data_IF_158456766609
#
_entry.id   IF_158456766609
#
_cell.length_a   1.000
_cell.length_b   1.000
_cell.length_c   1.000
_cell.angle_alpha   90.00
_cell.angle_beta   90.00
_cell.angle_gamma   90.00
#
_symmetry.space_group_name_H-M   'P 1'
#
loop_
_entity.id
_entity.type
_entity.pdbx_description
1 polymer ?
#
# COMPACT_ATOMS: atom_id res chain seq x y z
N UNK A 1 10.96 -21.07 -24.27
CA UNK A 1 12.46 -20.90 -24.47
C UNK A 1 12.85 -19.12 -24.30
N UNK A 2 13.69 -18.77 -23.68
CA UNK A 2 14.68 -17.41 -23.89
C UNK A 2 15.78 -17.25 -22.47
N UNK A 3 16.88 -16.75 -23.06
CA UNK A 3 17.87 -16.28 -22.32
C UNK A 3 17.80 -15.21 -21.06
N UNK A 4 16.64 -14.26 -21.60
CA UNK A 4 16.28 -13.31 -20.85
C UNK A 4 14.73 -13.41 -20.01
N UNK A 5 14.67 -12.74 -18.99
CA UNK A 5 13.60 -12.65 -18.28
C UNK A 5 11.83 -13.08 -18.40
N UNK A 6 11.02 -13.44 -18.26
CA UNK A 6 10.04 -13.89 -18.67
C UNK A 6 8.73 -12.72 -18.54
N UNK A 7 8.19 -11.80 -19.00
CA UNK A 7 6.93 -11.18 -19.29
C UNK A 7 6.56 -10.98 -17.74
N UNK A 8 6.03 -9.96 -16.83
CA UNK A 8 5.74 -9.77 -15.54
C UNK A 8 4.54 -10.45 -15.10
N UNK A 9 3.35 -10.56 -16.48
CA UNK A 9 1.98 -10.74 -16.02
C UNK A 9 2.43 -12.69 -16.24
N UNK A 10 3.17 -12.72 -16.02
CA UNK A 10 3.69 -14.85 -16.52
C UNK A 10 3.55 -15.10 -14.81
N UNK A 11 2.65 -15.78 -14.50
CA UNK A 11 2.82 -15.51 -13.17
C UNK A 11 2.50 -17.34 -12.66
N UNK A 12 3.23 -18.72 -11.82
CA UNK A 12 2.97 -19.74 -12.08
C UNK A 12 1.39 -20.08 -11.74
N UNK A 13 0.90 -20.56 -11.78
CA UNK A 13 -0.80 -21.18 -11.26
C UNK A 13 -0.44 -22.92 -10.08
N UNK A 14 -1.27 -22.41 -9.24
CA UNK A 14 -0.87 -23.64 -8.37
C UNK A 14 -0.95 -24.77 -8.99
N UNK A 15 -1.31 -25.41 -9.50
CA UNK A 15 -1.26 -26.52 -10.48
C UNK A 15 -0.04 -26.76 -11.17
N UNK A 16 0.95 -26.25 -11.41
CA UNK A 16 2.29 -25.41 -12.24
C UNK A 16 3.52 -25.67 -11.15
N UNK A 17 2.85 -25.84 -9.99
CA UNK A 17 4.11 -26.29 -8.67
C UNK A 17 4.20 -27.15 -8.55
N UNK A 18 6.07 -27.37 -8.29
CA UNK A 18 6.51 -28.96 -8.23
C UNK A 18 7.11 -28.37 -7.22
N UNK A 19 6.83 -29.11 -5.77
CA UNK A 19 7.56 -28.60 -4.75
C UNK A 19 9.15 -29.54 -4.46
N UNK A 20 10.25 -29.16 -4.28
CA UNK A 20 11.70 -29.51 -4.41
C UNK A 20 12.90 -29.20 -2.82
N UNK A 21 13.43 -30.39 -2.68
CA UNK A 21 14.11 -29.84 -1.71
C UNK A 21 15.26 -29.04 -2.13
N UNK A 22 15.61 -27.88 -1.65
CA UNK A 22 16.39 -26.58 -1.83
C UNK A 22 17.74 -27.37 -2.46
N UNK A 23 18.59 -28.04 -1.54
CA UNK A 23 19.90 -28.52 -2.20
C UNK A 23 19.48 -29.61 -3.82
N UNK A 24 18.36 -30.60 -4.22
CA UNK A 24 18.43 -30.32 -4.97
C UNK A 24 18.21 -29.89 -6.13
N UNK A 25 17.59 -28.77 -6.25
CA UNK A 25 17.21 -27.60 -6.98
C UNK A 25 18.23 -26.73 -6.95
N UNK A 26 19.30 -26.10 -5.65
CA UNK A 26 20.32 -25.61 -6.20
C UNK A 26 21.62 -26.58 -6.91
N UNK A 27 21.69 -28.06 -7.39
CA UNK A 27 22.46 -28.58 -7.79
C UNK A 27 22.02 -28.84 -9.07
N UNK A 28 20.94 -28.54 -9.47
CA UNK A 28 20.29 -28.32 -11.01
C UNK A 28 20.09 -27.82 -11.42
N UNK A 29 20.27 -26.39 -10.84
CA UNK A 29 19.72 -24.64 -11.33
C UNK A 29 21.03 -24.22 -10.86
N UNK A 30 21.99 -24.48 -10.64
CA UNK A 30 23.11 -23.39 -9.96
C UNK A 30 24.61 -24.68 -9.82
N UNK A 31 25.20 -23.97 -11.06
CA UNK A 31 26.88 -25.17 -11.06
C UNK A 31 27.63 -23.90 -9.50
N UNK A 32 28.53 -23.29 -9.85
CA UNK A 32 29.44 -22.66 -8.69
C UNK A 32 29.03 -21.18 -8.44
N UNK A 33 29.40 -20.53 -7.84
CA UNK A 33 29.44 -19.23 -7.18
C UNK A 33 29.95 -17.90 -8.80
N UNK A 34 30.60 -18.77 -9.05
CA UNK A 34 31.13 -18.05 -10.49
C UNK A 34 30.88 -18.62 -11.82
N UNK A 35 30.03 -19.29 -11.74
CA UNK A 35 29.35 -20.05 -13.06
C UNK A 35 28.13 -20.40 -12.90
N UNK A 36 26.99 -19.27 -12.96
CA UNK A 36 25.92 -19.32 -12.73
C UNK A 36 25.09 -20.54 -13.11
N UNK A 37 25.48 -21.56 -13.71
CA UNK A 37 24.70 -22.93 -14.17
C UNK A 37 24.11 -22.01 -16.05
N UNK A 38 24.12 -23.36 -16.48
CA UNK A 38 23.61 -23.02 -18.11
C UNK A 38 21.96 -22.94 -18.36
N UNK A 39 21.43 -23.68 -16.83
CA UNK A 39 19.45 -23.05 -17.20
C UNK A 39 19.31 -21.64 -17.14
N UNK A 40 18.76 -21.15 -17.48
CA UNK A 40 17.81 -19.63 -17.15
C UNK A 40 16.99 -19.92 -16.08
N UNK A 41 17.03 -19.34 -14.83
CA UNK A 41 16.50 -19.47 -13.28
C UNK A 41 15.44 -17.97 -13.05
N UNK A 42 14.86 -18.01 -12.81
CA UNK A 42 14.39 -16.68 -12.64
C UNK A 42 13.47 -16.85 -11.13
N UNK A 43 13.44 -15.76 -10.35
CA UNK A 43 12.72 -15.63 -9.32
C UNK A 43 12.13 -14.01 -9.40
N UNK A 44 10.73 -14.00 -8.87
CA UNK A 44 10.06 -12.91 -8.43
C UNK A 44 10.63 -11.83 -7.85
N UNK A 45 10.77 -10.86 -8.10
CA UNK A 45 11.16 -9.78 -7.09
C UNK A 45 10.31 -8.70 -6.97
N UNK A 46 9.33 -8.29 -5.65
CA UNK A 46 8.48 -8.01 -5.56
C UNK A 46 9.11 -6.81 -5.45
N UNK A 47 10.13 -6.23 -5.24
CA UNK A 47 9.98 -5.01 -5.01
C UNK A 47 10.15 -4.14 -6.80
N UNK A 48 10.81 -4.89 -7.53
CA UNK A 48 10.38 -4.17 -9.03
C UNK A 48 9.34 -4.83 -9.77
N UNK A 49 8.46 -5.81 -9.46
CA UNK A 49 7.29 -6.47 -10.24
C UNK A 49 7.93 -6.98 -11.32
N UNK A 50 8.96 -7.82 -11.20
CA UNK A 50 9.43 -8.27 -12.28
C UNK A 50 10.34 -9.94 -12.23
N UNK A 51 10.48 -10.57 -13.27
CA UNK A 51 11.03 -12.11 -12.88
C UNK A 51 12.62 -11.44 -13.01
N UNK A 52 13.27 -11.80 -12.39
CA UNK A 52 15.35 -11.53 -12.10
C UNK A 52 16.07 -12.87 -11.77
N UNK A 53 17.33 -12.77 -12.60
CA UNK A 53 17.75 -14.02 -12.84
C UNK A 53 17.98 -14.66 -11.25
N UNK A 54 18.08 -15.59 -11.11
CA UNK A 54 18.48 -16.06 -9.67
C UNK A 54 19.78 -16.66 -9.42
N UNK A 55 20.52 -16.00 -8.57
CA UNK A 55 21.48 -15.71 -8.30
C UNK A 55 21.93 -16.81 -7.11
N UNK A 56 23.48 -18.04 -7.07
CA UNK A 56 23.41 -19.14 -6.29
C UNK A 56 23.23 -18.35 -4.80
N UNK A 57 23.42 -17.02 -4.18
CA UNK A 57 23.75 -16.85 -2.92
C UNK A 57 21.63 -16.23 -2.03
N UNK A 58 21.07 -16.29 -3.85
CA UNK A 58 19.91 -16.06 -3.19
C UNK A 58 18.81 -16.74 -3.24
N UNK A 59 19.31 -18.19 -3.51
CA UNK A 59 18.27 -19.02 -3.26
C UNK A 59 17.79 -19.79 -1.94
N UNK A 60 16.55 -19.55 -1.43
CA UNK A 60 16.26 -20.32 -0.19
C UNK A 60 14.68 -20.91 -0.32
N UNK A 61 13.89 -22.70 1.06
CA UNK A 61 12.99 -22.76 0.98
C UNK A 61 11.72 -21.61 0.93
N UNK A 62 11.03 -22.45 0.08
CA UNK A 62 9.53 -21.41 0.27
C UNK A 62 9.75 -20.70 -1.76
N UNK A 63 10.47 -20.24 -1.52
CA UNK A 63 10.87 -19.42 -2.72
C UNK A 63 10.25 -20.49 -4.37
N UNK A 64 9.57 -19.22 -4.75
CA UNK A 64 8.98 -19.77 -6.36
C UNK A 64 10.08 -19.82 -7.54
N UNK A 65 10.60 -20.35 -8.23
CA UNK A 65 11.33 -20.37 -9.48
C UNK A 65 10.72 -20.75 -10.35
N UNK A 66 10.97 -19.57 -11.54
CA UNK A 66 10.64 -19.92 -12.88
C UNK A 66 11.67 -20.77 -13.88
N UNK A 67 11.71 -21.54 -14.26
CA UNK A 67 12.36 -22.03 -15.70
C UNK A 67 11.71 -22.28 -16.78
N UNK A 68 12.03 -22.37 -17.75
CA UNK A 68 11.99 -22.73 -19.05
C UNK A 68 11.75 -24.37 -19.04
N UNK A 69 10.97 -24.40 -19.59
CA UNK A 69 10.09 -26.31 -19.99
C UNK A 69 11.58 -26.72 -21.43
N UNK A 70 12.07 -26.17 -21.66
CA UNK A 70 13.16 -26.96 -22.34
C UNK A 70 14.27 -27.16 -21.64
N UNK A 71 14.34 -26.66 -20.09
CA UNK A 71 15.67 -27.15 -19.42
C UNK A 71 15.43 -28.43 -18.91
N UNK A 72 14.26 -29.04 -18.84
CA UNK A 72 13.76 -30.29 -18.09
C UNK A 72 13.35 -30.09 -16.60
N UNK A 73 13.29 -31.20 -16.10
CA UNK A 73 13.52 -31.41 -15.05
C UNK A 73 12.63 -31.45 -13.82
N UNK A 74 11.56 -32.24 -14.90
CA UNK A 74 10.35 -32.09 -14.71
C UNK A 74 9.89 -33.25 -15.65
N UNK A 75 8.70 -34.32 -15.03
CA UNK A 75 7.91 -35.26 -15.40
C UNK A 75 6.27 -35.28 -14.86
N UNK A 76 5.23 -35.73 -15.60
CA UNK A 76 4.35 -35.30 -15.15
C UNK A 76 4.00 -36.41 -14.37
N UNK A 77 4.32 -37.16 -14.19
CA UNK A 77 3.82 -38.32 -13.28
C UNK A 77 4.95 -38.61 -11.73
N UNK A 78 6.39 -38.52 -12.00
CA UNK A 78 6.93 -38.54 -10.81
C UNK A 78 7.47 -36.90 -10.73
N UNK A 79 7.08 -35.59 -11.02
CA UNK A 79 7.60 -34.97 -10.48
C UNK A 79 8.69 -34.15 -10.78
N UNK A 80 9.33 -33.57 -9.49
CA UNK A 80 10.82 -33.20 -9.44
C UNK A 80 12.29 -34.13 -10.50
N UNK A 81 12.75 -34.75 -11.33
CA UNK A 81 13.56 -35.25 -11.75
C UNK A 81 14.90 -34.66 -11.69
N UNK A 82 14.91 -33.57 -12.09
CA UNK A 82 16.48 -32.58 -11.54
C UNK A 82 17.46 -33.04 -13.02
N UNK A 83 16.66 -33.79 -14.28
CA UNK A 83 17.56 -34.20 -15.40
C UNK A 83 17.06 -33.54 -16.54
N UNK A 84 18.44 -33.36 -17.41
CA UNK A 84 17.79 -32.61 -19.06
C UNK A 84 16.59 -32.94 -19.77
N UNK A 85 15.42 -32.29 -20.54
CA UNK A 85 14.41 -32.45 -20.83
C UNK A 85 15.22 -33.80 -22.11
N UNK A 86 14.38 -34.98 -22.69
CA UNK A 86 14.60 -35.62 -23.05
C UNK A 86 14.20 -34.23 -24.78
N UNK A 87 14.60 -34.84 -25.49
CA UNK A 87 14.45 -34.05 -27.07
C UNK A 87 13.44 -34.72 -27.12
N UNK A 88 12.07 -33.62 -27.59
CA UNK A 88 10.76 -33.85 -27.61
C UNK A 88 9.78 -34.21 -26.58
N UNK A 89 10.17 -34.06 -25.14
CA UNK A 89 9.46 -33.62 -23.99
C UNK A 89 8.63 -32.53 -24.13
N UNK A 90 7.49 -32.73 -23.85
CA UNK A 90 6.54 -31.66 -23.64
C UNK A 90 6.01 -31.30 -22.46
N UNK A 91 6.06 -30.52 -21.84
CA UNK A 91 5.02 -30.22 -20.48
C UNK A 91 4.06 -29.42 -20.40
N UNK A 92 3.17 -30.54 -20.00
CA UNK A 92 1.53 -29.85 -20.34
C UNK A 92 1.33 -28.27 -19.49
N UNK A 93 1.16 -27.44 -20.76
CA UNK A 93 0.58 -25.89 -20.47
C UNK A 93 -0.21 -25.96 -20.13
N UNK A 94 -0.74 -25.03 -18.92
CA UNK A 94 -2.03 -24.26 -18.85
C UNK A 94 -2.53 -24.07 -20.47
N UNK A 95 -4.31 -24.74 -20.53
CA UNK A 95 -4.72 -24.09 -22.22
C UNK A 95 -5.15 -22.79 -21.79
N UNK A 96 -5.47 -22.35 -20.43
CA UNK A 96 -6.14 -21.26 -20.05
C UNK A 96 -5.69 -20.70 -18.98
N UNK A 97 -4.36 -19.93 -19.14
CA UNK A 97 -3.76 -19.14 -17.42
C UNK A 97 -4.48 -18.41 -16.91
N UNK A 98 -5.02 -18.45 -15.86
CA UNK A 98 -5.94 -17.54 -15.23
C UNK A 98 -5.23 -16.13 -15.50
N UNK A 99 -6.33 -14.94 -16.13
CA UNK A 99 -6.01 -13.28 -15.85
C UNK A 99 -6.08 -13.32 -15.04
N UNK A 100 -4.27 -12.42 -14.49
CA UNK A 100 -4.48 -11.85 -13.15
C UNK A 100 -5.16 -10.51 -13.07
N UNK A 101 -6.16 -10.66 -12.20
CA UNK A 101 -7.33 -9.72 -11.67
C UNK A 101 -6.08 -8.62 -10.86
N UNK A 102 -6.87 -7.30 -11.13
CA UNK A 102 -6.17 -5.78 -10.47
C UNK A 102 -5.52 -6.19 -9.10
N UNK A 103 -6.67 -6.57 -8.55
CA UNK A 103 -5.66 -7.36 -7.03
C UNK A 103 -4.75 -7.83 -7.02
N UNK A 104 -4.32 -9.35 -7.55
CA UNK A 104 -3.53 -10.21 -7.42
C UNK A 104 -2.35 -9.45 -8.45
N UNK A 105 -2.41 -8.11 -9.23
CA UNK A 105 -1.46 -7.54 -9.79
C UNK A 105 -0.88 -6.87 -9.23
N UNK A 106 -1.65 -5.61 -8.23
CA UNK A 106 -1.25 -5.59 -6.88
C UNK A 106 -0.17 -6.10 -6.06
N UNK A 107 -0.88 -6.80 -5.84
CA UNK A 107 0.04 -7.90 -4.55
C UNK A 107 1.24 -8.69 -5.24
N UNK A 108 1.53 -8.62 -6.21
CA UNK A 108 2.72 -8.90 -6.70
C UNK A 108 3.80 -7.63 -7.04
N UNK A 109 3.80 -6.83 -6.63
CA UNK A 109 4.78 -5.71 -6.90
C UNK A 109 4.45 -4.84 -5.51
N UNK A 110 5.32 -4.26 -4.89
CA UNK A 110 5.95 -2.90 -4.42
C UNK A 110 4.77 -1.87 -4.43
N UNK A 111 5.38 -1.35 -5.38
CA UNK A 111 5.15 -0.04 -6.57
C UNK A 111 3.90 -0.24 -7.40
N UNK A 112 2.69 -1.36 -7.49
CA UNK A 112 1.80 -1.80 -7.81
C UNK A 112 0.53 -0.88 -7.56
N UNK A 113 -0.23 -0.43 -8.22
CA UNK A 113 -1.38 0.25 -7.74
C UNK A 113 -2.46 -0.22 -8.55
N UNK A 114 -2.98 -1.38 -9.01
CA UNK A 114 -3.31 -1.75 -10.32
C UNK A 114 -5.25 -1.47 -9.43
N UNK A 115 -5.79 -1.36 -8.41
CA UNK A 115 -7.01 -1.03 -7.81
C UNK A 115 -7.20 0.32 -8.13
N UNK A 116 -6.47 1.12 -8.14
CA UNK A 116 -6.52 2.62 -8.87
C UNK A 116 -7.43 3.32 -10.49
N UNK A 117 -7.22 1.68 -11.04
CA UNK A 117 -7.16 1.84 -12.40
C UNK A 117 -9.08 1.41 -12.55
N UNK A 118 -9.68 2.24 -12.66
CA UNK A 118 -10.99 2.91 -13.17
C UNK A 118 -11.20 3.92 -13.64
N UNK A 119 -12.70 3.98 -14.02
CA UNK A 119 -12.91 5.55 -14.30
C UNK A 119 -12.45 7.10 -13.49
N UNK A 120 -12.42 8.05 -13.93
CA UNK A 120 -12.26 8.82 -12.98
C UNK A 120 -13.13 8.99 -11.88
N UNK A 121 -13.07 8.69 -10.51
CA UNK A 121 -13.73 9.84 -9.36
C UNK A 121 -12.19 10.44 -8.68
N UNK A 122 -12.87 11.43 -8.03
CA UNK A 122 -12.56 11.89 -6.80
C UNK A 122 -12.09 11.17 -5.42
N UNK A 123 -11.51 11.77 -4.96
CA UNK A 123 -10.79 11.08 -3.11
C UNK A 123 -12.17 11.47 -1.88
N UNK A 124 -12.93 12.56 -2.46
CA UNK A 124 -13.99 12.59 -1.70
C UNK A 124 -15.22 11.59 -2.12
N UNK A 125 -15.74 11.27 -3.38
CA UNK A 125 -16.42 10.39 -4.17
C UNK A 125 -16.40 9.11 -3.34
N UNK A 126 -15.14 8.50 -3.93
CA UNK A 126 -14.31 7.24 -3.63
C UNK A 126 -14.58 7.21 -2.47
N UNK A 127 -14.03 7.53 -1.49
CA UNK A 127 -14.13 8.00 -0.39
C UNK A 127 -15.80 6.93 0.48
N UNK A 128 -16.74 8.07 -0.09
CA UNK A 128 -18.00 7.87 0.34
C UNK A 128 -18.23 6.76 0.16
N UNK A 129 -18.37 6.47 -1.09
CA UNK A 129 -18.69 4.97 -1.30
C UNK A 129 -18.51 3.92 -0.97
N UNK A 130 -17.21 3.90 -0.26
CA UNK A 130 -16.14 2.98 0.42
C UNK A 130 -16.81 3.23 1.35
N UNK A 131 -17.13 4.31 2.39
CA UNK A 131 -18.08 4.36 3.84
C UNK A 131 -19.36 3.73 3.64
N UNK A 132 -19.81 3.92 2.60
CA UNK A 132 -21.47 3.65 2.58
C UNK A 132 -21.23 2.01 2.10
N UNK A 133 -20.44 1.25 1.57
CA UNK A 133 -20.84 0.31 1.57
C UNK A 133 -20.18 -0.32 2.42
N UNK A 134 -19.36 0.05 3.25
CA UNK A 134 -18.60 -0.64 4.62
C UNK A 134 -19.59 -0.24 5.39
N UNK A 135 -20.58 0.81 5.82
CA UNK A 135 -21.44 0.47 6.55
C UNK A 135 -22.74 -0.36 6.27
N UNK A 136 -22.79 -1.15 4.93
CA UNK A 136 -24.03 -1.82 4.60
C UNK A 136 -23.24 -3.19 5.13
N UNK A 137 -22.11 -3.54 4.60
CA UNK A 137 -21.43 -4.58 5.06
C UNK A 137 -21.26 -5.05 6.06
N UNK A 138 -20.76 -3.86 7.49
CA UNK A 138 -20.68 -4.10 9.10
C UNK A 138 -22.05 -4.42 9.55
N UNK A 139 -23.98 -3.96 8.75
CA UNK A 139 -24.86 -3.77 9.23
C UNK A 139 -25.46 -5.40 8.87
N UNK A 140 -25.12 -5.98 7.73
CA UNK A 140 -25.75 -7.53 7.37
C UNK A 140 -24.85 -8.23 7.69
N UNK A 141 -23.51 -8.13 8.45
CA UNK A 141 -23.16 -8.94 9.28
C UNK A 141 -23.21 -8.85 10.77
N UNK A 142 -24.00 -8.08 11.34
CA UNK A 142 -24.27 -8.11 12.47
C UNK A 142 -23.03 -7.72 13.48
N UNK A 143 -22.08 -6.46 12.95
CA UNK A 143 -21.12 -6.06 13.71
C UNK A 143 -21.46 -4.67 14.91
N UNK A 144 -21.14 -4.81 15.87
CA UNK A 144 -21.23 -3.49 16.60
C UNK A 144 -20.89 -2.44 16.09
N UNK A 145 -21.86 -1.42 16.52
CA UNK A 145 -22.38 -0.20 16.36
C UNK A 145 -20.59 0.36 16.11
N UNK A 146 -20.22 0.42 17.08
CA UNK A 146 -18.61 1.36 17.10
C UNK A 146 -17.24 0.39 15.89
N UNK A 147 -17.47 -0.81 16.07
CA UNK A 147 -16.67 -1.48 14.83
C UNK A 147 -17.28 -1.00 13.33
N UNK A 148 -18.60 -0.52 12.95
CA UNK A 148 -19.19 -0.35 11.87
C UNK A 148 -18.49 0.91 11.57
N UNK A 149 -18.79 2.04 12.80
CA UNK A 149 -18.33 3.13 12.75
C UNK A 149 -17.00 3.50 12.05
N UNK A 150 -15.79 2.69 12.84
CA UNK A 150 -14.09 2.30 12.52
C UNK A 150 -14.36 2.23 10.78
N UNK A 151 -14.75 1.04 10.83
CA UNK A 151 -15.05 0.85 9.54
C UNK A 151 -15.51 2.19 8.51
N UNK A 152 -16.48 2.45 8.57
CA UNK A 152 -16.88 4.05 7.90
C UNK A 152 -16.02 4.85 8.04
N UNK A 153 -15.55 5.05 8.80
CA UNK A 153 -14.23 5.87 8.68
C UNK A 153 -12.86 5.59 8.03
N UNK A 154 -12.46 4.40 8.52
CA UNK A 154 -11.28 4.12 7.49
C UNK A 154 -11.77 3.77 6.26
N UNK A 155 -12.66 3.48 5.64
CA UNK A 155 -13.04 3.49 4.48
C UNK A 155 -13.11 5.02 3.80
N UNK A 156 -13.79 5.60 4.59
CA UNK A 156 -13.71 7.13 3.73
C UNK A 156 -12.31 7.64 3.80
N UNK A 157 -11.43 7.44 4.74
CA UNK A 157 -10.20 7.81 4.63
C UNK A 157 -8.97 7.49 4.18
N UNK A 158 -9.20 5.93 3.50
CA UNK A 158 -8.14 5.04 3.21
C UNK A 158 -6.81 5.88 2.04
N UNK A 159 -7.91 6.45 1.40
CA UNK A 159 -7.39 7.13 -0.29
C UNK A 159 -6.82 8.46 0.41
N UNK A 160 -7.27 9.17 0.93
CA UNK A 160 -6.84 10.39 1.31
C UNK A 160 -5.27 11.07 1.33
N UNK A 161 -4.37 10.11 0.71
CA UNK A 161 -2.97 10.24 0.94
C UNK A 161 -2.46 10.51 -0.57
N UNK A 162 -4.02 10.24 -1.39
CA UNK A 162 -3.64 9.71 -2.88
C UNK A 162 -3.49 11.39 -3.40
N UNK A 163 -3.86 12.26 -2.26
CA UNK A 163 -3.88 13.72 -2.74
C UNK A 163 -2.60 14.28 -2.64
N UNK A 164 -1.27 13.54 -2.68
CA UNK A 164 0.09 13.48 -2.33
C UNK A 164 0.49 14.04 -4.04
N UNK A 165 1.24 14.79 -4.10
CA UNK A 165 1.53 15.01 -5.49
C UNK A 165 1.93 14.54 -6.46
N UNK A 166 3.26 13.41 -5.66
CA UNK A 166 3.88 11.80 -6.58
C UNK A 166 2.37 11.34 -6.98
N UNK A 167 1.31 10.97 -6.27
CA UNK A 167 0.31 9.96 -6.80
C UNK A 167 -0.45 10.95 -8.16
N UNK A 168 -1.24 11.99 -7.33
CA UNK A 168 -1.55 12.79 -8.69
C UNK A 168 -0.39 12.91 -10.27
N UNK A 169 0.50 12.74 -9.88
CA UNK A 169 1.26 13.59 -11.12
C UNK A 169 1.36 11.88 -11.67
N UNK A 170 1.17 10.62 -11.16
CA UNK A 170 1.50 9.09 -11.69
C UNK A 170 0.12 9.01 -12.59
N UNK A 171 -1.14 9.77 -12.02
CA UNK A 171 -2.31 9.17 -13.00
C UNK A 171 -2.88 10.29 -13.48
N UNK A 172 -1.95 11.46 -13.94
CA UNK A 172 -1.99 12.61 -14.51
C UNK A 172 -1.52 12.63 -15.86
N UNK A 173 -0.88 11.41 -17.23
CA UNK A 173 0.10 11.47 -17.88
C UNK A 173 -0.82 12.03 -19.36
N UNK A 174 -2.20 12.45 -19.29
CA UNK A 174 -2.79 12.79 -20.21
C UNK A 174 -3.51 14.00 -19.34
N UNK A 175 -2.85 15.41 -19.65
CA UNK A 175 -3.62 16.73 -19.54
C UNK A 175 -4.07 17.11 -20.25
N UNK A 176 -4.77 16.38 -21.35
CA UNK A 176 -6.06 17.15 -22.52
C UNK A 176 -7.17 16.93 -22.01
N UNK A 177 -7.72 16.19 -20.96
CA UNK A 177 -8.93 16.29 -20.59
C UNK A 177 -9.04 17.44 -19.29
N UNK A 178 -10.11 18.38 -19.96
CA UNK A 178 -10.22 19.28 -18.98
C UNK A 178 -11.27 19.48 -18.03
N UNK A 179 -11.32 18.12 -17.66
CA UNK A 179 -12.87 17.77 -16.67
C UNK A 179 -11.41 17.44 -15.17
N UNK A 180 -10.48 17.29 -15.14
CA UNK A 180 -9.26 16.55 -14.68
C UNK A 180 -7.84 17.15 -14.71
N UNK A 181 -7.63 17.61 -15.47
CA UNK A 181 -6.44 18.58 -15.96
C UNK A 181 -5.87 19.68 -15.00
N UNK A 182 -6.16 19.94 -14.20
CA UNK A 182 -6.35 20.99 -13.33
C UNK A 182 -6.55 20.21 -11.43
N UNK A 183 -6.49 18.86 -11.47
CA UNK A 183 -7.15 18.45 -10.64
C UNK A 183 -5.87 17.98 -9.73
N UNK A 184 -6.23 17.88 -7.89
CA UNK A 184 -5.09 17.50 -7.75
C UNK A 184 -5.98 16.59 -6.69
N UNK A 185 -7.01 16.06 -6.67
CA UNK A 185 -8.07 14.70 -5.74
C UNK A 185 -8.64 13.73 -5.97
N UNK A 186 -8.00 13.71 -7.32
CA UNK A 186 -8.26 12.06 -7.82
C UNK A 186 -7.87 10.71 -6.80
N UNK A 187 -8.51 10.03 -7.08
CA UNK A 187 -8.24 8.88 -6.18
C UNK A 187 -8.52 7.52 -7.40
N UNK A 188 -9.46 7.43 -8.53
CA UNK A 188 -9.29 6.31 -9.54
C UNK A 188 -8.85 7.27 -11.01
N UNK A 189 -7.95 6.53 -11.51
CA UNK A 189 -7.68 7.09 -12.77
C UNK A 189 -7.70 5.89 -13.96
N UNK A 190 -8.10 6.30 -15.47
CA UNK A 190 -8.13 5.24 -16.62
C UNK A 190 -7.09 4.69 -16.85
N UNK A 191 -6.60 3.39 -16.97
CA UNK A 191 -5.35 2.80 -17.33
C UNK A 191 -4.21 3.45 -18.34
N UNK A 192 -4.91 4.14 -18.83
CA UNK A 192 -4.38 4.83 -20.52
C UNK A 192 -3.41 5.90 -19.84
N UNK A 193 -3.51 6.99 -18.65
CA UNK A 193 -3.56 7.69 -18.02
C UNK A 193 -2.54 7.85 -16.76
N UNK A 194 -2.13 6.40 -16.93
CA UNK A 194 -1.30 6.30 -15.91
C UNK A 194 0.74 6.31 -16.42
N UNK A 195 1.13 6.76 -15.79
CA UNK A 195 2.61 6.97 -16.04
C UNK A 195 3.12 5.35 -15.87
N UNK A 196 4.34 4.77 -16.61
CA UNK A 196 5.01 3.73 -16.66
C UNK A 196 6.36 3.58 -16.02
N UNK A 197 6.93 2.58 -16.01
CA UNK A 197 8.46 2.56 -14.99
C UNK A 197 8.75 3.61 -14.49
N UNK A 198 10.34 3.73 -14.37
CA UNK A 198 11.29 4.46 -13.78
C UNK A 198 10.54 5.97 -12.72
N UNK A 199 9.52 6.22 -13.54
CA UNK A 199 9.08 7.89 -13.34
C UNK A 199 7.81 7.82 -13.00
N UNK A 200 6.91 6.59 -12.47
CA UNK A 200 6.08 6.41 -11.78
C UNK A 200 6.46 7.22 -10.27
N UNK A 201 5.64 7.75 -9.97
CA UNK A 201 5.86 8.82 -9.04
C UNK A 201 7.08 9.69 -8.45
N UNK A 202 7.48 10.15 -9.59
CA UNK A 202 8.49 10.89 -9.81
C UNK A 202 8.76 12.17 -10.19
N UNK A 203 7.88 13.24 -10.24
CA UNK A 203 7.97 14.06 -10.88
C UNK A 203 9.88 14.73 -11.43
N UNK A 204 9.02 15.62 -12.49
CA UNK A 204 10.41 16.23 -12.96
C UNK A 204 11.09 16.82 -12.11
N UNK A 205 12.72 16.41 -11.56
CA UNK A 205 13.20 17.46 -10.57
C UNK A 205 13.11 17.23 -9.15
N UNK A 206 12.11 16.48 -8.91
CA UNK A 206 11.88 15.89 -7.52
C UNK A 206 12.73 14.64 -7.22
N UNK A 207 12.81 14.03 -6.04
CA UNK A 207 13.53 12.83 -5.96
C UNK A 207 12.53 11.73 -6.24
N UNK A 208 13.50 10.63 -6.75
CA UNK A 208 12.57 9.32 -6.76
C UNK A 208 12.32 8.95 -5.76
N UNK A 209 10.84 8.57 -5.89
CA UNK A 209 9.77 7.67 -4.57
C UNK A 209 9.38 6.60 -5.06
N UNK A 210 10.60 5.46 -4.98
CA UNK A 210 10.32 3.96 -5.29
C UNK A 210 9.83 3.66 -4.60
N UNK A 211 9.01 2.55 -4.68
CA UNK A 211 7.90 2.01 -3.56
C UNK A 211 6.48 3.17 -3.04
N UNK A 212 6.56 4.08 -3.99
CA UNK A 212 5.77 5.33 -3.00
C UNK A 212 4.27 4.81 -3.00
N UNK A 213 4.11 4.71 -1.53
CA UNK A 213 2.45 4.38 -0.62
C UNK A 213 1.84 4.80 -0.51
N UNK A 214 0.87 5.53 -1.21
CA UNK A 214 -0.58 6.13 -0.22
C UNK A 214 -0.72 6.02 0.99
N UNK A 215 -1.16 4.91 0.98
CA UNK A 215 -1.56 4.35 2.52
C UNK A 215 -0.67 4.92 3.75
N UNK A 216 0.32 4.91 3.46
CA UNK A 216 1.68 5.17 4.82
C UNK A 216 0.91 6.62 4.57
N UNK A 217 1.08 7.75 3.82
CA UNK A 217 0.38 9.15 3.54
C UNK A 217 -0.69 9.29 3.78
N UNK A 218 -1.77 8.41 4.15
CA UNK A 218 -3.61 8.49 4.75
C UNK A 218 -3.15 8.43 6.03
N UNK A 219 -2.40 7.51 6.68
CA UNK A 219 -1.71 7.44 8.28
C UNK A 219 -1.48 8.60 8.77
N UNK A 220 -0.59 9.45 7.91
CA UNK A 220 0.72 10.42 7.93
C UNK A 220 -0.50 11.61 8.50
N UNK A 221 -1.28 11.53 7.11
CA UNK A 221 -2.27 12.90 7.23
C UNK A 221 -3.31 12.86 8.47
N UNK A 222 -3.87 11.51 8.68
CA UNK A 222 -4.50 11.23 9.64
C UNK A 222 -3.74 11.99 11.50
N UNK A 223 -2.57 11.26 12.02
CA UNK A 223 -2.26 11.75 12.70
C UNK A 223 -1.75 13.13 12.38
N UNK A 224 -1.34 13.69 11.77
CA UNK A 224 -1.15 14.81 11.11
C UNK A 224 -2.64 16.26 11.76
N UNK A 225 -3.81 15.67 11.44
CA UNK A 225 -5.01 16.50 11.32
C UNK A 225 -5.26 16.57 13.03
N UNK A 226 -4.92 15.15 13.42
CA UNK A 226 -6.00 14.87 14.90
C UNK A 226 -4.28 15.86 15.55
N UNK A 227 -2.94 15.99 15.73
CA UNK A 227 -2.15 16.52 16.02
C UNK A 227 -2.60 18.34 15.97
N UNK A 228 -2.93 18.42 14.95
CA UNK A 228 -3.30 19.87 14.47
C UNK A 228 -4.33 20.35 15.67
N UNK A 229 -5.41 19.87 15.05
CA UNK A 229 -6.77 20.10 16.19
C UNK A 229 -6.60 19.95 17.23
N UNK A 230 -6.26 18.76 17.78
CA UNK A 230 -6.00 18.23 19.53
C UNK A 230 -4.65 16.95 19.60
N UNK A 231 -3.43 18.32 20.38
CA UNK A 231 -2.15 17.42 20.17
C UNK A 231 -2.17 16.68 21.87
N UNK A 232 -3.47 17.11 22.19
CA UNK A 232 -3.56 16.19 23.66
C UNK A 232 -4.63 15.74 23.85
N UNK A 233 -4.94 14.70 22.85
CA UNK A 233 -5.92 13.98 22.38
C UNK A 233 -4.98 12.21 23.27
N UNK A 234 -5.83 11.41 23.45
CA UNK A 234 -5.80 10.48 24.16
C UNK A 234 -4.85 9.24 23.12
N UNK A 235 -4.92 9.40 21.98
CA UNK A 235 -4.50 8.50 20.94
C UNK A 235 -2.82 9.49 20.49
N UNK A 236 -2.70 10.75 20.80
CA UNK A 236 -1.54 11.39 20.84
C UNK A 236 -0.49 11.59 22.29
N UNK A 237 -0.73 12.89 23.02
CA UNK A 237 0.21 13.21 24.23
C UNK A 237 -0.49 13.09 25.22
N UNK A 238 -2.08 13.06 25.04
CA UNK A 238 -2.85 13.00 26.60
C UNK A 238 -2.27 12.32 27.41
N UNK A 239 -1.95 10.90 27.33
CA UNK A 239 -1.49 9.97 28.31
C UNK A 239 -0.23 9.89 28.98
N UNK A 240 0.53 11.32 28.05
CA UNK A 240 2.11 11.62 28.47
C UNK A 240 2.17 13.13 29.24
N UNK A 241 1.11 13.37 29.70
CA UNK A 241 1.08 14.57 29.80
C UNK A 241 2.13 14.73 31.17
N UNK A 242 2.04 14.06 32.45
CA UNK A 242 3.47 13.80 33.30
C UNK A 242 4.41 13.60 32.55
N UNK A 243 5.03 13.25 31.71
CA UNK A 243 6.26 13.18 31.20
C UNK A 243 6.73 14.72 30.48
N UNK A 244 5.43 15.29 29.81
CA UNK A 244 5.76 16.93 29.72
C UNK A 244 6.36 17.44 30.99
N UNK A 245 5.13 17.59 31.82
CA UNK A 245 5.51 18.05 32.84
C UNK A 245 6.65 18.29 33.57
N UNK A 246 7.35 16.58 33.78
CA UNK A 246 8.56 16.62 34.53
C UNK A 246 9.61 17.08 33.03
N UNK A 247 9.69 17.32 31.75
CA UNK A 247 10.82 17.86 30.93
C UNK A 247 11.50 16.61 30.50
N UNK A 248 10.70 15.73 30.12
CA UNK A 248 11.08 14.07 29.82
C UNK A 248 10.61 13.87 28.08
N UNK A 249 9.14 14.69 27.87
CA UNK A 249 8.99 14.46 26.74
C UNK A 249 8.60 16.25 26.57
N UNK A 250 9.08 16.74 24.89
CA UNK A 250 8.68 18.20 24.35
C UNK A 250 7.21 18.61 24.91
N UNK A 251 7.25 19.49 24.84
CA UNK A 251 5.10 20.10 24.88
C UNK A 251 5.39 20.16 23.05
N UNK A 252 3.97 19.74 22.88
CA UNK A 252 3.60 19.81 21.44
C UNK A 252 3.89 21.74 21.19
N UNK A 253 4.18 22.24 20.30
CA UNK A 253 5.13 23.61 19.98
C UNK A 253 3.84 24.93 19.68
N UNK A 254 3.10 24.28 19.93
CA UNK A 254 1.33 24.51 19.07
C UNK A 254 0.63 25.04 20.37
N UNK A 255 1.23 24.98 21.28
CA UNK A 255 -0.13 25.24 22.25
C UNK A 255 -0.72 26.60 22.77
N UNK A 256 -0.25 28.00 22.25
CA UNK A 256 0.03 29.07 22.27
C UNK A 256 -1.36 29.42 21.58
N UNK A 257 -2.44 29.65 22.04
CA UNK A 257 -3.91 30.19 21.89
C UNK A 257 -4.12 30.63 20.11
N UNK A 258 -4.52 29.13 19.40
CA UNK A 258 -5.48 29.32 18.34
C UNK A 258 -6.35 28.48 18.70
N UNK A 259 -7.50 29.05 18.53
CA UNK A 259 -9.28 28.51 18.62
C UNK A 259 -8.71 27.49 17.90
N UNK A 260 -8.62 26.38 17.75
CA UNK A 260 -8.77 25.43 16.78
C UNK A 260 -10.23 24.26 16.77
N UNK A 261 -10.49 24.65 15.76
CA UNK A 261 -11.58 23.40 15.31
C UNK A 261 -11.27 21.82 15.79
N UNK A 262 -12.89 21.22 16.68
CA UNK A 262 -12.32 20.22 17.09
C UNK A 262 -11.94 19.02 16.10
N UNK A 263 -11.04 18.41 16.19
CA UNK A 263 -11.25 17.39 15.18
C UNK A 263 -12.71 16.61 14.78
N UNK A 264 -12.97 16.84 13.44
CA UNK A 264 -14.09 16.57 13.13
C UNK A 264 -14.89 14.90 12.62
N UNK A 265 -13.87 14.06 13.35
CA UNK A 265 -14.11 12.76 13.57
C UNK A 265 -14.16 12.73 14.93
N UNK A 266 -14.12 13.40 15.99
CA UNK A 266 -13.61 12.91 17.48
C UNK A 266 -14.61 12.43 17.88
N UNK A 267 -16.06 12.64 17.71
CA UNK A 267 -17.16 12.54 17.96
C UNK A 267 -17.38 10.46 18.23
N UNK A 268 -16.10 10.19 17.25
CA UNK A 268 -16.45 8.60 16.99
C UNK A 268 -15.58 8.05 17.30
N UNK A 269 -14.23 8.58 17.32
CA UNK A 269 -12.50 7.96 17.68
C UNK A 269 -11.99 8.09 18.95
N UNK A 270 -12.33 7.13 20.24
CA UNK A 270 -11.47 7.42 21.31
C UNK A 270 -10.45 6.89 20.44
N UNK A 271 -9.53 6.56 21.61
CA UNK A 271 -7.62 6.69 21.65
C UNK A 271 -7.69 5.12 20.82
N UNK A 272 -8.61 3.77 20.79
CA UNK A 272 -8.24 2.58 20.67
C UNK A 272 -8.91 3.20 19.40
N UNK A 273 -9.78 3.63 18.74
CA UNK A 273 -10.89 3.26 17.64
C UNK A 273 -10.18 4.14 16.54
N UNK A 274 -9.11 5.02 17.24
CA UNK A 274 -8.52 6.24 16.10
C UNK A 274 -7.05 4.83 15.97
N UNK A 275 -6.44 4.49 16.88
CA UNK A 275 -5.44 3.39 16.28
C UNK A 275 -5.80 2.18 15.54
N UNK A 276 -7.18 1.80 15.52
CA UNK A 276 -7.81 0.87 14.84
C UNK A 276 -8.04 1.43 13.30
N UNK A 277 -8.90 2.32 13.37
CA UNK A 277 -8.73 3.26 11.68
C UNK A 277 -7.39 3.37 11.24
N UNK A 278 -6.19 3.86 11.51
CA UNK A 278 -5.50 3.90 11.49
C UNK A 278 -4.47 2.69 10.33
N UNK A 279 -4.67 1.78 11.91
CA UNK A 279 -4.40 0.65 11.46
C UNK A 279 -5.10 -0.13 9.90
N UNK A 280 -6.03 0.11 10.22
CA UNK A 280 -7.19 -0.39 8.83
C UNK A 280 -6.63 0.53 7.16
N UNK A 281 -6.53 1.86 7.57
CA UNK A 281 -6.50 2.15 6.41
C UNK A 281 -4.82 1.96 5.98
N UNK A 282 -4.18 1.79 7.25
CA UNK A 282 -2.73 1.00 6.41
C UNK A 282 -2.74 0.15 6.02
N UNK A 283 -3.56 -1.24 6.15
CA UNK A 283 -3.68 -2.49 6.04
C UNK A 283 -4.53 -2.48 4.85
N UNK A 284 -5.00 -1.44 4.40
CA UNK A 284 -5.96 -2.10 3.22
C UNK A 284 -5.62 -2.82 1.52
N UNK A 285 -3.98 -2.28 1.43
CA UNK A 285 -3.75 -3.14 -0.06
C UNK A 285 -2.30 -4.30 0.92
N UNK A 286 -2.21 -4.57 2.20
CA UNK A 286 -1.83 -5.21 2.97
C UNK A 286 -0.43 -5.74 3.17
N UNK A 287 0.44 -4.20 2.46
CA UNK A 287 1.94 -4.35 2.51
C UNK A 287 2.74 -3.67 3.58
N UNK A 288 2.01 -2.58 4.25
CA UNK A 288 3.03 -2.08 5.23
C UNK A 288 2.16 -2.11 6.62
N UNK A 289 1.38 -3.07 6.93
CA UNK A 289 0.02 -2.80 8.26
C UNK A 289 1.08 -3.30 9.09
N UNK A 290 2.44 -3.72 9.59
CA UNK A 290 2.99 -4.38 10.30
C UNK A 290 3.92 -3.56 10.46
N UNK A 291 5.57 -3.74 10.86
CA UNK A 291 6.45 -2.77 11.35
C UNK A 291 6.86 -1.93 10.08
N UNK A 292 7.06 -0.91 10.29
CA UNK A 292 8.17 -0.26 9.50
C UNK A 292 8.72 0.24 9.04
N UNK A 293 9.61 -0.99 8.77
CA UNK A 293 11.22 -1.19 8.16
C UNK A 293 11.73 -0.95 7.04
N UNK A 294 12.27 0.15 7.05
CA UNK A 294 13.93 0.95 5.61
C UNK A 294 14.05 -0.75 4.53
N UNK A 295 14.01 -0.36 3.77
CA UNK A 295 14.37 -1.59 2.65
C UNK A 295 16.10 -0.93 2.27
N UNK A 296 17.03 -1.95 1.82
CA UNK A 296 17.92 -1.17 1.23
C UNK A 296 18.33 -0.07 0.66
N UNK A 297 16.80 0.17 -0.46
CA UNK A 297 16.89 1.41 -0.56
C UNK A 297 16.50 2.74 -0.45
N UNK A 298 15.81 1.88 0.83
CA UNK A 298 15.46 3.36 1.89
C UNK A 298 16.82 3.83 2.71
N UNK A 299 17.95 2.90 2.65
CA UNK A 299 19.19 3.03 3.09
C UNK A 299 19.89 4.25 1.84
N UNK A 300 19.88 3.56 0.56
CA UNK A 300 20.97 4.74 -0.30
C UNK A 300 20.85 5.83 -0.71
N UNK A 301 19.37 6.34 -0.11
CA UNK A 301 18.95 7.42 0.50
C UNK A 301 19.82 8.51 1.47
N UNK A 302 19.52 7.60 2.96
CA UNK A 302 20.07 8.24 4.04
C UNK A 302 21.93 8.40 3.81
N UNK A 303 22.66 7.21 3.29
CA UNK A 303 23.85 6.84 2.69
C UNK A 303 24.74 8.85 1.99
N UNK A 304 23.35 9.14 1.49
CA UNK A 304 23.54 10.37 0.40
C UNK A 304 23.46 12.07 1.22
N UNK A 305 22.12 11.49 1.95
CA UNK A 305 21.80 12.60 3.00
C UNK A 305 21.49 12.06 4.39
N UNK A 306 22.01 12.65 4.94
CA UNK A 306 21.60 11.93 6.63
C UNK A 306 20.27 12.70 6.95
N UNK A 307 19.42 13.35 6.60
CA UNK A 307 18.89 14.13 6.87
C UNK A 307 17.04 13.27 6.34
N UNK A 308 17.53 12.06 5.31
CA UNK A 308 16.42 11.50 4.46
C UNK A 308 15.50 10.08 5.67
N UNK A 309 14.69 10.06 5.50
CA UNK A 309 13.83 9.02 5.98
C UNK A 309 12.84 8.64 4.76
N UNK A 310 12.82 7.86 3.53
CA UNK A 310 12.50 7.81 2.71
C UNK A 310 11.76 6.17 2.88
N UNK A 311 10.74 6.23 4.04
CA UNK A 311 9.90 5.21 4.56
C UNK A 311 8.69 5.03 3.33
N UNK A 312 9.17 3.99 2.04
CA UNK A 312 8.11 3.20 1.13
C UNK A 312 7.78 4.46 0.01
N UNK A 313 9.07 5.54 -0.05
CA UNK A 313 9.27 6.38 -1.07
C UNK A 313 8.18 7.96 -0.56
N UNK A 314 8.08 7.73 0.58
CA UNK A 314 7.25 8.98 1.72
C UNK A 314 8.61 9.54 2.39
N UNK A 315 8.29 11.10 2.54
CA UNK A 315 9.88 11.32 3.37
C UNK A 315 9.38 12.65 4.05
N UNK A 316 10.16 12.64 5.04
CA UNK A 316 9.87 13.72 5.74
C UNK A 316 9.56 15.59 5.37
N UNK A 317 8.53 16.03 6.02
CA UNK A 317 8.83 17.51 5.16
C UNK A 317 7.89 17.23 4.03
N UNK A 318 7.71 16.31 3.68
CA UNK A 318 6.57 16.16 2.40
C UNK A 318 5.30 16.70 2.51
N UNK A 319 4.94 17.65 1.24
CA UNK A 319 3.49 18.38 1.64
C UNK A 319 2.36 17.73 0.85
N UNK A 320 1.44 17.84 1.40
CA UNK A 320 -0.04 17.23 0.76
C UNK A 320 -1.06 18.65 0.65
N UNK A 321 -1.75 18.83 -0.56
CA UNK A 321 -2.64 20.04 -0.29
C UNK A 321 -3.87 19.58 0.87
N UNK A 322 -4.47 20.81 0.75
CA UNK A 322 -5.97 20.51 1.41
C UNK A 322 -6.57 18.91 0.37
N UNK A 323 -7.80 18.56 1.04
CA UNK A 323 -8.24 17.87 0.55
C UNK A 323 -10.05 17.42 0.73
N UNK A 324 -10.68 17.28 0.27
CA UNK A 324 -11.99 16.91 0.46
C UNK A 324 -12.35 15.77 0.70
N UNK A 325 -13.34 15.22 1.85
CA UNK A 325 -12.97 14.12 2.44
C UNK A 325 -14.98 13.66 2.58
N UNK A 326 -15.30 13.00 1.54
CA UNK A 326 -16.98 12.57 1.88
C UNK A 326 -16.86 11.13 2.53
N UNK A 327 -17.99 10.68 3.83
CA UNK A 327 -17.88 10.16 4.97
C UNK A 327 -18.96 9.47 4.66
N UNK A 328 -20.35 10.65 4.46
CA UNK A 328 -21.79 10.29 4.13
C UNK A 328 -22.44 11.43 3.51
N UNK A 329 -23.54 11.56 2.70
CA UNK A 329 -24.30 12.33 2.39
C UNK A 329 -24.19 13.55 2.91
N UNK A 330 -24.54 13.40 4.45
CA UNK A 330 -24.50 14.26 5.26
C UNK A 330 -23.12 15.45 5.99
N UNK A 331 -22.12 14.34 5.86
CA UNK A 331 -20.66 14.71 6.60
C UNK A 331 -19.94 13.88 5.29
N UNK A 332 -19.04 15.79 5.30
CA UNK A 332 -18.31 16.00 4.00
C UNK A 332 -17.34 17.13 4.94
N UNK A 333 -16.22 16.91 4.58
CA UNK A 333 -15.06 17.26 5.44
C UNK A 333 -13.78 17.75 4.91
N UNK A 334 -12.66 18.54 5.34
CA UNK A 334 -11.89 19.11 4.38
C UNK A 334 -10.85 19.23 5.21
N UNK A 335 -9.96 18.03 5.05
CA UNK A 335 -8.68 17.94 5.48
C UNK A 335 -7.88 19.05 5.18
N UNK A 336 -7.22 19.52 6.49
CA UNK A 336 -6.31 20.96 5.67
C UNK A 336 -4.61 19.89 5.07
N UNK A 337 -4.31 21.18 4.44
CA UNK A 337 -3.27 21.01 3.90
C UNK A 337 -2.08 20.91 5.05
N UNK A 338 -0.63 20.20 4.70
CA UNK A 338 -0.36 19.55 5.77
C UNK A 338 1.27 18.97 5.22
N UNK A 339 2.20 19.13 6.38
CA UNK A 339 3.62 18.98 6.38
C UNK A 339 3.60 17.29 6.79
N UNK A 340 4.60 16.47 6.54
CA UNK A 340 4.03 15.01 6.82
C UNK A 340 5.51 14.93 8.23
N UNK A 341 5.50 14.18 9.19
CA UNK A 341 6.46 13.39 9.89
C UNK A 341 6.35 12.57 9.72
N UNK A 342 7.88 11.48 9.49
CA UNK A 342 8.03 10.38 9.35
C UNK A 342 8.25 9.46 11.37
N UNK A 343 8.21 10.50 12.23
CA UNK A 343 8.44 10.54 13.16
C UNK A 343 7.92 9.34 13.85
N UNK A 344 6.39 8.76 13.08
CA UNK A 344 5.55 7.88 14.13
C UNK A 344 6.28 6.43 13.47
N UNK A 345 7.25 6.23 12.46
CA UNK A 345 7.92 5.24 12.64
C UNK A 345 9.11 4.90 13.49
N UNK A 346 9.71 5.99 14.63
CA UNK A 346 10.29 5.80 15.17
C UNK A 346 10.19 5.20 16.13
N UNK A 347 11.14 4.24 16.82
CA UNK A 347 10.82 3.66 18.47
C UNK A 347 10.41 4.01 19.36
N UNK A 348 9.42 4.01 20.10
CA UNK A 348 9.46 4.61 21.57
C UNK A 348 8.32 5.22 21.57
N UNK A 349 8.42 6.73 21.94
CA UNK A 349 7.73 8.04 22.40
C UNK A 349 8.19 9.00 21.52
N UNK A 350 7.66 9.59 20.60
CA UNK A 350 7.88 10.84 19.67
C UNK A 350 6.64 12.17 20.95
N UNK A 351 7.95 13.17 20.91
CA UNK A 351 7.03 14.48 21.38
C UNK A 351 5.73 14.75 20.42
N UNK A 352 6.06 14.26 18.60
CA UNK A 352 4.56 14.69 17.83
C UNK A 352 4.13 13.88 17.81
N UNK A 353 3.67 12.62 17.83
CA UNK A 353 2.80 11.61 17.94
C UNK A 353 2.24 10.32 19.42
N UNK A 354 3.40 10.99 20.27
CA UNK A 354 3.52 10.17 21.29
C UNK A 354 3.81 8.63 21.18
N UNK A 355 2.96 7.77 20.64
CA UNK A 355 3.18 6.19 21.03
C UNK A 355 3.68 5.60 19.11
N UNK A 356 5.00 5.32 19.06
CA UNK A 356 5.15 4.10 17.17
C UNK A 356 4.20 3.69 17.17
N UNK A 357 4.33 3.67 15.45
CA UNK A 357 3.55 2.89 15.21
C UNK A 357 3.60 1.44 15.30
N UNK A 358 4.65 0.81 15.73
CA UNK A 358 4.72 -0.69 16.02
C UNK A 358 3.94 -0.62 17.53
N UNK A 359 4.43 0.13 18.44
CA UNK A 359 3.53 -0.05 19.34
C UNK A 359 2.55 0.09 19.33
N UNK A 360 1.18 1.07 18.89
CA UNK A 360 -0.07 0.78 18.47
C UNK A 360 0.02 -0.43 17.61
N UNK A 361 0.69 -0.58 16.82
CA UNK A 361 0.11 -2.19 16.11
C UNK A 361 0.26 -3.46 17.17
N UNK A 362 1.16 -3.66 18.27
CA UNK A 362 1.63 -4.48 18.73
C UNK A 362 0.28 -4.70 19.99
N UNK A 363 -0.48 -2.97 20.50
CA UNK A 363 -1.81 -3.04 21.23
C UNK A 363 -2.79 -3.94 20.36
N UNK A 364 -2.99 -3.64 19.13
CA UNK A 364 -3.89 -3.68 18.52
C UNK A 364 -4.23 -5.34 18.37
N UNK A 365 -2.88 -6.14 17.88
CA UNK A 365 -2.87 -7.60 17.90
C UNK A 365 -3.43 -8.04 19.39
N UNK A 366 -2.95 -7.12 20.70
CA UNK A 366 -3.16 -7.95 21.72
C UNK A 366 -4.27 -8.06 22.24
N UNK A 367 -5.15 -6.88 21.94
CA UNK A 367 -6.71 -6.47 22.31
C UNK A 367 -7.72 -6.84 21.04
N UNK A 368 -6.90 -7.41 19.66
CA UNK A 368 -8.34 -7.71 19.38
C UNK A 368 -8.06 -8.93 18.34
N UNK A 369 -6.49 -9.71 18.89
CA UNK A 369 -6.31 -10.77 17.93
C UNK A 369 -6.16 -10.61 16.65
N UNK A 370 -4.93 -11.45 15.62
CA UNK A 370 -4.64 -11.29 14.84
C UNK A 370 -5.48 -11.45 13.45
N UNK A 371 -6.55 -12.85 13.95
CA UNK A 371 -7.83 -12.70 12.97
C UNK A 371 -9.21 -12.08 12.67
N UNK A 372 -9.20 -11.15 13.94
CA UNK A 372 -10.19 -10.47 13.42
C UNK A 372 -9.71 -9.00 13.43
N UNK A 373 -8.47 -8.61 13.32
CA UNK A 373 -7.60 -7.82 12.34
C UNK A 373 -7.88 -8.12 10.96
N UNK A 374 -7.54 -9.57 10.86
CA UNK A 374 -7.24 -9.80 9.27
C UNK A 374 -8.83 -9.75 8.57
N UNK A 375 -9.66 -10.47 9.56
CA UNK A 375 -11.23 -9.84 8.96
C UNK A 375 -11.51 -8.63 8.54
N UNK A 376 -11.50 -7.58 9.62
CA UNK A 376 -11.46 -6.18 9.40
C UNK A 376 -10.86 -5.90 8.12
N UNK A 377 -9.32 -6.03 8.14
CA UNK A 377 -8.82 -5.98 6.93
C UNK A 377 -9.45 -6.17 5.73
N UNK A 378 -10.01 -7.34 5.50
CA UNK A 378 -10.68 -8.10 4.48
C UNK A 378 -11.83 -7.17 4.19
N UNK A 379 -12.74 -6.81 5.67
CA UNK A 379 -14.29 -5.79 4.97
C UNK A 379 -13.84 -4.55 4.38
N UNK A 380 -12.65 -3.73 4.72
CA UNK A 380 -11.96 -2.82 4.15
C UNK A 380 -11.71 -3.05 2.67
N UNK A 381 -11.07 -4.18 2.44
CA UNK A 381 -10.34 -4.42 1.33
C UNK A 381 -11.95 -4.41 0.14
N UNK A 382 -12.56 -5.34 0.46
CA UNK A 382 -14.09 -5.62 -0.50
C UNK A 382 -14.97 -3.93 0.22
N UNK A 383 -14.75 -3.38 0.33
CA UNK A 383 -15.63 -1.96 0.97
C UNK A 383 -14.75 -0.92 -0.40
N UNK A 384 -13.31 -0.94 -0.71
CA UNK A 384 -12.70 -0.14 -1.77
C UNK A 384 -13.29 -1.08 -3.20
N UNK A 385 -13.40 -2.52 -3.17
CA UNK A 385 -12.84 -2.94 -4.22
C UNK A 385 -14.66 -2.66 -5.21
N UNK A 386 -15.35 -3.22 -4.37
CA UNK A 386 -16.96 -2.50 -4.34
C UNK A 386 -17.06 -1.44 -5.23
N UNK A 387 -16.33 -0.21 -4.01
CA UNK A 387 -16.89 1.05 -4.95
C UNK A 387 -15.99 1.44 -5.96
N UNK A 388 -15.19 1.20 -5.88
CA UNK A 388 -14.27 0.97 -7.40
C UNK A 388 -15.16 0.16 -8.88
N UNK A 389 -15.76 -0.68 -8.57
CA UNK A 389 -16.87 -1.18 -9.18
C UNK A 389 -18.08 -0.43 -9.79
N UNK A 390 -18.56 0.91 -8.87
CA UNK A 390 -19.30 1.73 -9.33
C UNK A 390 -19.37 2.35 -10.10
N UNK A 391 -20.40 1.98 -11.17
CA UNK A 391 -20.49 3.38 -12.55
C UNK A 391 -21.19 4.29 -11.82
N UNK A 392 -21.64 4.93 -10.92
CA UNK A 392 -21.82 6.15 -9.94
C UNK A 392 -21.26 7.27 -10.57
N UNK A 393 -21.75 8.48 -11.08
CA UNK A 393 -21.39 9.91 -11.55
C UNK A 393 -21.03 10.25 -10.43
N UNK A 394 -19.09 10.67 -11.07
CA UNK A 394 -18.90 11.90 -9.66
C UNK A 394 -19.37 13.47 -10.02
N UNK A 395 -20.18 13.47 -9.15
CA UNK A 395 -21.10 15.34 -9.69
C UNK A 395 -19.58 15.84 -9.11
N UNK A 396 -18.77 15.62 -8.47
CA UNK A 396 -17.27 16.57 -8.65
C UNK A 396 -16.81 17.11 -9.77
N UNK A 397 -16.72 15.96 -10.83
CA UNK A 397 -15.64 16.06 -12.04
C UNK A 397 -15.74 16.98 -12.98
N UNK A 398 -17.43 17.26 -12.70
CA UNK A 398 -17.83 19.19 -13.74
C UNK A 398 -18.48 17.95 -14.73
N UNK A 399 -19.71 18.33 -15.53
CA UNK A 399 -20.43 17.79 -16.66
C UNK A 399 -19.59 18.43 -17.93
N UNK A 400 -18.40 17.32 -18.76
CA UNK A 400 -18.05 17.67 -19.32
C UNK A 400 -18.74 18.04 -20.64
N UNK A 401 -18.94 19.40 -21.08
CA UNK A 401 -19.59 19.74 -22.56
C UNK A 401 -19.10 18.80 -23.50
N UNK A 402 -19.85 17.61 -24.14
CA UNK A 402 -19.56 17.03 -25.28
C UNK A 402 -19.77 17.91 -26.28
N UNK A 403 -18.48 18.35 -26.63
CA UNK A 403 -19.03 19.33 -27.80
C UNK A 403 -18.57 18.13 -29.43
#
# INVERSE_FOLDING_TARGET
GTEGPPSADLQPHRSELCSVPVERARAWLLGSPNDPGAIAAFVWDYVSGSWVRLRYGSLYPGQTILVGAAAGGYDVDTGFTGVSAKRGSVVPTLAHPPELTSETRADLASARDDVSVYPYKTIATHGQEAATVARTLGRDLGLPTDVIETLVIAAALHDIGKSHPAFQYACSADKRDPQVRDRQDLAKAPNEVWRRGVDLFSPPGALKRRGFRHELVSVLMLFEWLRQTDPMHDALLGPHVALIEAGLLSAPPDAQDVERAPFPLAGALDAAHFDLVAYLICAHHGKIRGVWSSTPQDQEVVVRDPSASPLRGVFSGDRVPSVVVGVSDELEETAPGMELSLELAEMGLSARYGRSWTDRVMSLVTDWGPTTLAYLEALIRVADTRASRLATVDARLGEGEAS
#
